data_IF_348856572623
#
_entry.id   IF_348856572623
#
_cell.length_a   1.000
_cell.length_b   1.000
_cell.length_c   1.000
_cell.angle_alpha   90.00
_cell.angle_beta   90.00
_cell.angle_gamma   90.00
#
_symmetry.space_group_name_H-M   'P 1'
#
loop_
_entity.id
_entity.type
_entity.pdbx_description
1 polymer ?
#
# COMPACT_ATOMS: atom_id res chain seq x y z
N UNK A 1 9.59 32.59 8.54
CA UNK A 1 8.79 31.77 7.83
C UNK A 1 7.63 32.89 6.58
N UNK A 2 7.64 32.02 5.74
CA UNK A 2 6.71 32.34 4.79
C UNK A 2 5.33 31.73 5.10
N UNK A 3 4.22 32.11 4.05
CA UNK A 3 2.97 31.21 4.45
C UNK A 3 3.12 30.41 3.38
N UNK A 4 3.15 29.09 4.89
CA UNK A 4 2.98 27.70 4.44
C UNK A 4 4.13 26.67 4.94
N UNK A 5 5.20 27.65 4.99
CA UNK A 5 6.42 27.17 5.77
C UNK A 5 5.67 27.30 7.21
N UNK A 6 6.46 25.48 7.28
CA UNK A 6 5.73 25.42 9.19
C UNK A 6 7.08 24.91 9.39
N UNK A 7 7.93 24.86 10.50
CA UNK A 7 9.06 24.32 10.65
C UNK A 7 8.36 23.07 11.40
N UNK A 8 8.91 21.73 11.01
CA UNK A 8 8.47 20.49 11.47
C UNK A 8 8.50 20.31 12.72
N UNK A 9 7.81 19.62 13.69
CA UNK A 9 7.83 19.26 15.21
C UNK A 9 9.47 18.33 15.40
N UNK A 10 9.40 18.57 16.72
CA UNK A 10 11.13 17.88 16.68
C UNK A 10 10.78 16.42 16.94
N UNK A 11 9.83 16.12 16.60
CA UNK A 11 9.61 14.50 16.43
C UNK A 11 9.29 14.40 14.84
N UNK A 12 9.46 14.99 14.06
CA UNK A 12 9.17 15.04 12.50
C UNK A 12 10.48 14.26 12.27
N UNK A 13 10.65 13.25 11.60
CA UNK A 13 11.72 12.59 11.28
C UNK A 13 12.60 13.41 10.28
N UNK A 14 11.87 14.31 9.45
CA UNK A 14 12.14 15.65 8.05
C UNK A 14 13.02 17.03 9.41
N UNK A 15 12.83 16.53 11.21
CA UNK A 15 13.29 17.64 11.70
C UNK A 15 15.00 17.80 12.09
N UNK A 16 15.28 16.12 11.74
CA UNK A 16 16.74 15.67 12.10
C UNK A 16 17.44 15.17 10.29
N UNK A 17 18.73 15.35 10.16
CA UNK A 17 19.46 15.26 8.80
C UNK A 17 19.25 13.55 8.63
N UNK A 18 18.96 12.98 7.87
CA UNK A 18 18.68 11.89 7.14
C UNK A 18 19.73 11.08 7.19
N UNK A 19 19.48 9.86 7.70
CA UNK A 19 20.63 8.75 7.70
C UNK A 19 21.15 8.20 6.47
N UNK A 20 20.63 8.96 5.40
CA UNK A 20 21.62 8.79 4.09
C UNK A 20 20.72 7.34 3.14
N UNK A 21 21.47 7.09 2.74
CA UNK A 21 21.26 6.05 1.29
C UNK A 21 22.21 4.93 1.30
N UNK A 22 21.70 3.92 0.56
CA UNK A 22 22.66 2.71 0.51
C UNK A 22 23.56 2.55 -0.37
N UNK A 23 23.56 3.54 -1.58
CA UNK A 23 24.52 3.83 -2.11
C UNK A 23 24.83 5.57 -2.08
N UNK A 24 25.88 5.63 -1.99
CA UNK A 24 26.40 6.96 -1.94
C UNK A 24 26.19 7.98 -3.39
N UNK A 25 25.43 8.86 -3.04
CA UNK A 25 25.09 9.73 -4.37
C UNK A 25 25.63 11.38 -3.73
N UNK A 26 25.68 12.28 -4.36
CA UNK A 26 25.99 14.05 -3.81
C UNK A 26 24.61 14.43 -3.67
N UNK A 27 24.72 15.23 -2.45
CA UNK A 27 23.16 15.90 -2.01
C UNK A 27 22.89 16.48 -3.03
N UNK A 28 21.81 16.87 -2.91
CA UNK A 28 20.78 17.96 -4.11
C UNK A 28 20.87 18.98 -3.33
N UNK A 29 21.04 20.11 -3.81
CA UNK A 29 20.73 21.82 -3.81
C UNK A 29 19.35 22.13 -3.64
N UNK A 30 18.68 21.53 -4.54
CA UNK A 30 17.12 22.04 -4.85
C UNK A 30 16.16 20.93 -4.04
N UNK A 31 16.68 19.66 -3.36
CA UNK A 31 15.25 18.79 -3.20
C UNK A 31 15.57 18.64 -1.49
N UNK A 32 14.68 18.51 -0.92
CA UNK A 32 15.07 17.46 0.05
C UNK A 32 15.26 15.63 0.19
N UNK A 33 16.09 15.39 0.99
CA UNK A 33 16.01 13.88 0.87
C UNK A 33 14.85 13.42 0.37
N UNK A 34 14.03 13.14 0.80
CA UNK A 34 12.28 13.13 1.14
C UNK A 34 11.48 13.35 -0.07
N UNK A 35 11.70 14.70 -0.33
CA UNK A 35 11.01 15.22 -1.74
C UNK A 35 11.64 14.24 -3.22
N UNK A 36 13.01 13.69 -2.85
CA UNK A 36 13.86 13.25 -4.08
C UNK A 36 13.04 11.31 -3.64
N UNK A 37 12.96 11.21 -2.75
CA UNK A 37 12.62 9.67 -2.87
C UNK A 37 10.69 9.40 -3.24
N UNK A 38 10.57 10.43 -3.19
CA UNK A 38 8.50 10.89 -3.55
C UNK A 38 9.07 10.66 -4.96
N UNK A 39 9.56 11.43 -5.72
CA UNK A 39 10.16 11.68 -7.07
C UNK A 39 10.29 10.32 -7.75
N UNK A 40 11.57 9.81 -7.14
CA UNK A 40 11.73 8.13 -7.34
C UNK A 40 10.77 7.52 -7.50
N UNK A 41 9.39 6.99 -6.57
CA UNK A 41 9.02 6.48 -6.83
C UNK A 41 7.71 6.43 -8.01
N UNK A 42 7.67 8.16 -7.98
CA UNK A 42 6.78 8.49 -8.76
C UNK A 42 6.99 8.11 -10.43
N UNK A 43 8.44 8.46 -10.84
CA UNK A 43 8.48 7.73 -11.85
C UNK A 43 9.33 6.20 -12.34
N UNK A 44 8.98 5.77 -11.06
CA UNK A 44 9.39 4.40 -11.51
C UNK A 44 8.41 3.22 -12.65
N UNK A 45 9.14 2.37 -12.66
CA UNK A 45 8.51 1.51 -13.54
C UNK A 45 6.82 0.63 -12.34
N UNK A 46 7.07 0.36 -11.61
CA UNK A 46 6.48 -0.18 -10.83
C UNK A 46 4.70 0.62 -10.29
N UNK A 47 5.18 2.04 -10.13
CA UNK A 47 4.26 3.13 -9.94
C UNK A 47 3.30 3.54 -10.92
N UNK A 48 4.11 3.28 -12.22
CA UNK A 48 3.43 3.58 -13.78
C UNK A 48 2.74 2.20 -13.81
N UNK A 49 2.95 1.17 -13.58
CA UNK A 49 1.86 -0.37 -13.35
C UNK A 49 0.64 -0.25 -12.40
N UNK A 50 0.57 0.53 -11.80
CA UNK A 50 -0.79 0.53 -10.92
C UNK A 50 -2.07 1.31 -11.46
N UNK A 51 -1.53 2.06 -12.47
CA UNK A 51 -2.64 2.63 -13.67
C UNK A 51 -3.36 1.28 -13.90
N UNK A 52 -3.00 -0.24 -14.15
CA UNK A 52 -3.34 -0.95 -14.67
C UNK A 52 -3.44 -2.27 -13.61
N UNK A 53 -3.68 -2.14 -12.69
CA UNK A 53 -3.83 -3.23 -11.24
C UNK A 53 -5.00 -2.70 -10.63
N UNK A 54 -5.68 -3.74 -10.61
CA UNK A 54 -7.12 -3.10 -9.53
C UNK A 54 -6.76 -3.66 -8.20
N UNK A 55 -7.67 -2.57 -7.44
CA UNK A 55 -7.34 -2.60 -6.57
C UNK A 55 -8.01 -3.55 -5.19
N UNK A 56 -9.88 -4.06 -5.38
CA UNK A 56 -10.50 -4.92 -4.75
C UNK A 56 -11.03 -5.32 -6.00
N UNK A 57 -11.87 -4.75 -7.16
CA UNK A 57 -12.87 -5.23 -8.25
C UNK A 57 -11.79 -5.56 -9.20
N UNK A 58 -11.75 -6.90 -9.37
CA UNK A 58 -11.43 -7.11 -10.91
C UNK A 58 -12.28 -6.27 -12.07
N UNK A 59 -11.45 -5.36 -12.95
CA UNK A 59 -11.64 -4.71 -14.11
C UNK A 59 -12.58 -5.37 -15.07
N UNK A 60 -14.27 -5.32 -14.45
CA UNK A 60 -14.81 -5.38 -16.10
C UNK A 60 -16.38 -5.05 -15.49
N UNK A 61 -17.23 -4.16 -14.63
CA UNK A 61 -18.00 -3.64 -14.37
C UNK A 61 -18.25 -2.56 -15.42
N UNK A 62 -17.76 -1.45 -15.78
CA UNK A 62 -18.01 -0.31 -16.07
C UNK A 62 -16.68 0.66 -16.27
N UNK A 63 -16.78 2.11 -16.12
CA UNK A 63 -16.35 2.89 -16.95
C UNK A 63 -15.00 3.73 -16.02
N UNK A 64 -15.78 3.53 -14.34
CA UNK A 64 -15.13 4.68 -13.53
C UNK A 64 -14.67 3.53 -12.04
N UNK A 65 -13.55 2.17 -12.45
CA UNK A 65 -13.45 1.60 -11.52
C UNK A 65 -12.03 2.28 -11.04
N UNK A 66 -12.03 2.18 -9.52
CA UNK A 66 -10.69 2.97 -9.28
C UNK A 66 -9.69 1.35 -9.42
N UNK A 67 -8.35 2.15 -9.48
CA UNK A 67 -6.99 1.38 -9.41
C UNK A 67 -6.43 1.65 -8.71
N UNK A 68 -4.94 0.47 -8.23
CA UNK A 68 -3.80 0.67 -7.26
C UNK A 68 -3.53 2.51 -7.39
N UNK A 69 -3.38 2.83 -8.80
CA UNK A 69 -2.80 4.32 -8.43
C UNK A 69 -3.90 5.37 -8.20
N UNK A 70 -5.18 5.64 -8.53
CA UNK A 70 -5.91 6.45 -7.71
C UNK A 70 -6.32 5.92 -6.57
N UNK A 71 -6.13 4.96 -5.97
CA UNK A 71 -5.70 4.27 -4.46
C UNK A 71 -5.11 5.50 -3.74
N UNK A 72 -3.72 5.04 -4.65
CA UNK A 72 -2.04 5.35 -3.82
C UNK A 72 -2.29 6.97 -3.69
N UNK A 73 -2.88 7.38 -4.94
CA UNK A 73 -3.10 9.26 -5.07
C UNK A 73 -3.78 9.42 -3.80
N UNK A 74 -5.29 9.07 -3.34
CA UNK A 74 -5.83 9.11 -2.05
C UNK A 74 -5.16 9.13 -1.21
N UNK A 75 -4.32 7.85 -0.96
CA UNK A 75 -3.60 7.65 0.15
C UNK A 75 -2.69 8.60 0.38
N UNK A 76 -1.97 9.31 -0.66
CA UNK A 76 -1.37 10.19 -0.49
C UNK A 76 -1.91 11.35 -0.09
N UNK A 77 -3.39 12.09 -0.38
CA UNK A 77 -3.53 12.98 -0.55
C UNK A 77 -3.50 13.25 1.11
N UNK A 78 -4.97 12.09 1.59
CA UNK A 78 -4.92 11.97 3.24
C UNK A 78 -3.84 12.16 4.15
N UNK A 79 -2.45 11.23 3.61
CA UNK A 79 -1.69 11.22 4.16
C UNK A 79 -0.59 12.68 4.84
N UNK A 80 -0.66 13.25 3.50
CA UNK A 80 -0.26 14.98 3.24
C UNK A 80 -0.95 15.89 4.45
N UNK A 81 -2.19 15.40 4.29
CA UNK A 81 -3.15 16.22 5.28
C UNK A 81 -2.94 16.09 6.95
N UNK A 82 -2.86 14.72 7.15
CA UNK A 82 -2.38 14.15 8.33
C UNK A 82 -0.59 14.95 8.80
N UNK A 83 -0.17 14.51 8.19
CA UNK A 83 1.28 15.13 8.65
C UNK A 83 0.99 16.79 8.40
N UNK A 84 0.29 17.26 7.45
CA UNK A 84 0.16 18.66 7.98
C UNK A 84 -0.06 19.45 9.60
N UNK A 85 -1.34 18.53 9.40
CA UNK A 85 -2.15 18.49 10.98
C UNK A 85 -1.36 18.45 12.10
N UNK A 86 -0.52 17.55 12.15
CA UNK A 86 0.75 16.74 13.24
C UNK A 86 2.20 17.64 13.22
N UNK A 87 2.44 18.26 12.01
CA UNK A 87 3.56 19.40 11.43
C UNK A 87 4.72 17.65 11.67
N UNK A 88 4.44 16.71 10.84
CA UNK A 88 5.37 15.98 10.12
C UNK A 88 5.86 16.29 8.49
N UNK A 89 6.87 15.79 8.47
CA UNK A 89 7.04 15.95 7.05
C UNK A 89 6.21 14.98 5.99
N UNK A 90 5.64 16.27 5.14
CA UNK A 90 4.37 16.12 4.23
C UNK A 90 5.35 15.06 3.07
N UNK A 91 6.39 15.33 2.67
CA UNK A 91 7.29 14.37 1.27
C UNK A 91 7.66 13.05 2.04
N UNK A 92 8.11 12.83 3.07
CA UNK A 92 8.33 11.51 3.36
C UNK A 92 6.55 10.76 3.84
N UNK A 93 5.72 11.65 4.55
CA UNK A 93 4.69 10.72 4.56
C UNK A 93 4.00 10.22 3.08
N UNK A 94 4.06 11.53 2.27
CA UNK A 94 3.60 11.22 0.70
C UNK A 94 4.28 10.54 0.15
N UNK A 95 5.95 10.05 -0.15
CA UNK A 95 6.55 9.12 -0.89
C UNK A 95 6.30 7.77 -0.41
N UNK A 96 6.01 7.64 1.20
CA UNK A 96 5.55 6.07 2.02
C UNK A 96 3.82 5.76 1.18
N UNK A 97 3.32 6.67 1.37
CA UNK A 97 1.97 6.53 1.13
C UNK A 97 1.84 6.14 -0.31
N UNK A 98 2.89 6.94 -2.11
CA UNK A 98 3.31 6.23 -2.88
C UNK A 98 3.92 4.77 -3.47
N UNK A 99 4.66 4.40 -2.31
CA UNK A 99 5.11 3.49 -2.57
C UNK A 99 4.86 1.90 -1.64
N UNK A 100 4.06 2.38 -0.81
CA UNK A 100 3.15 0.97 -0.20
C UNK A 100 2.88 -0.50 -0.91
N UNK A 101 2.11 0.37 -2.36
CA UNK A 101 1.43 -0.70 -2.70
C UNK A 101 2.39 -1.19 -4.36
N UNK A 102 3.75 -1.00 -4.34
CA UNK A 102 4.20 -0.49 -5.37
C UNK A 102 4.30 -2.46 -5.47
N UNK A 103 4.17 -3.21 -4.61
CA UNK A 103 4.52 -5.05 -4.77
C UNK A 103 3.26 -5.79 -4.65
N UNK A 104 2.34 -5.25 -4.79
CA UNK A 104 1.09 -6.02 -5.21
C UNK A 104 0.93 -6.59 -6.59
N UNK A 105 0.98 -7.79 -6.68
CA UNK A 105 0.95 -8.87 -7.82
C UNK A 105 -0.60 -8.27 -9.12
N UNK A 106 -0.47 -9.14 -10.01
CA UNK A 106 -1.63 -8.51 -10.64
C UNK A 106 -3.03 -9.04 -10.26
N UNK A 107 -4.11 -8.84 -10.01
CA UNK A 107 -5.59 -9.04 -9.36
C UNK A 107 -5.21 -8.64 -7.66
N UNK A 108 -4.30 -8.01 -7.45
CA UNK A 108 -4.48 -7.73 -5.86
C UNK A 108 -4.17 -8.92 -5.09
N UNK A 109 -5.28 -8.68 -4.10
CA UNK A 109 -4.64 -9.78 -2.86
C UNK A 109 -5.39 -11.35 -3.40
N UNK A 110 -6.16 -11.35 -4.66
CA UNK A 110 -6.00 -12.76 -5.16
C UNK A 110 -4.64 -13.47 -5.85
N UNK A 111 -4.14 -12.85 -6.44
CA UNK A 111 -2.61 -12.89 -7.23
C UNK A 111 -1.88 -13.23 -6.17
N UNK A 112 -1.82 -12.51 -4.81
CA UNK A 112 -0.69 -11.98 -3.55
C UNK A 112 -1.01 -13.66 -3.32
N UNK A 113 -2.39 -14.15 -2.88
CA UNK A 113 -2.34 -15.36 -2.32
C UNK A 113 -2.13 -16.65 -3.08
N UNK A 114 -2.43 -15.95 -4.44
CA UNK A 114 -2.28 -17.29 -5.66
C UNK A 114 -0.23 -17.50 -5.84
N UNK A 115 0.67 -16.46 -5.88
CA UNK A 115 1.78 -16.28 -5.67
C UNK A 115 2.58 -17.16 -4.21
N UNK A 116 1.69 -16.19 -3.20
CA UNK A 116 1.91 -17.26 -1.94
C UNK A 116 2.09 -18.43 -1.55
N UNK A 117 0.91 -19.12 -2.24
CA UNK A 117 0.97 -20.53 -2.17
C UNK A 117 2.06 -21.07 -3.23
N UNK A 118 2.21 -20.72 -4.38
CA UNK A 118 3.18 -21.56 -5.48
C UNK A 118 4.35 -21.03 -4.25
N UNK A 119 4.77 -19.93 -3.61
CA UNK A 119 6.44 -19.73 -3.19
C UNK A 119 6.42 -20.26 -1.90
N UNK A 120 5.45 -21.06 -1.46
CA UNK A 120 5.09 -21.64 -0.07
C UNK A 120 6.47 -22.81 0.20
N UNK A 121 6.65 -23.44 -0.68
CA UNK A 121 8.20 -24.07 -1.23
C UNK A 121 9.58 -23.02 -0.96
N UNK A 122 8.98 -21.94 -1.63
CA UNK A 122 10.73 -20.88 -1.72
C UNK A 122 10.15 -19.83 -1.25
N UNK A 123 9.79 -19.90 0.45
CA UNK A 123 10.28 -18.85 1.11
C UNK A 123 8.99 -17.62 1.22
N UNK A 124 7.57 -17.85 0.60
CA UNK A 124 6.58 -17.66 0.40
C UNK A 124 6.76 -16.35 -0.59
N UNK A 125 5.44 -15.60 -0.37
CA UNK A 125 5.30 -14.06 -1.20
C UNK A 125 4.29 -13.08 -0.67
N UNK A 126 4.89 -12.18 0.31
CA UNK A 126 4.35 -10.96 0.43
C UNK A 126 4.36 -9.52 -0.21
N UNK A 127 3.31 -8.89 -0.27
CA UNK A 127 3.25 -7.54 -0.99
C UNK A 127 3.90 -6.38 -0.24
N UNK A 128 3.97 -6.50 0.62
CA UNK A 128 5.28 -5.65 1.81
C UNK A 128 6.69 -5.99 1.20
N UNK A 129 6.91 -6.81 1.65
CA UNK A 129 8.24 -7.53 1.07
C UNK A 129 8.62 -7.27 -0.72
N UNK A 130 7.83 -7.24 -1.26
CA UNK A 130 7.66 -7.30 -2.97
C UNK A 130 7.79 -5.78 -2.86
N UNK A 131 7.04 -4.83 -2.36
CA UNK A 131 7.23 -3.80 -2.20
C UNK A 131 8.61 -2.88 -2.11
N UNK A 132 9.11 -3.52 -0.87
CA UNK A 132 10.65 -3.12 -0.43
C UNK A 132 11.47 -4.08 -1.64
N UNK A 133 11.49 -4.99 -2.19
CA UNK A 133 12.32 -5.73 -3.13
C UNK A 133 12.29 -4.50 -4.48
N UNK A 134 11.50 -4.30 -5.05
CA UNK A 134 11.20 -3.30 -5.80
C UNK A 134 11.66 -1.85 -5.33
N UNK A 135 12.37 -1.30 -4.91
CA UNK A 135 12.58 -0.07 -4.44
C UNK A 135 14.11 -0.15 -4.04
N UNK A 136 14.29 -0.87 -3.24
CA UNK A 136 15.96 -1.88 -3.34
C UNK A 136 17.05 -2.80 -4.43
N UNK A 137 15.76 -3.96 -5.74
CA UNK A 137 16.31 -4.06 -6.38
C UNK A 137 16.08 -4.31 -7.63
N UNK A 138 14.52 -4.51 -7.61
CA UNK A 138 14.22 -4.50 -9.13
C UNK A 138 13.82 -3.02 -10.05
N UNK A 139 13.62 -2.28 -9.82
CA UNK A 139 13.83 -0.97 -10.66
C UNK A 139 15.30 -1.14 -11.21
N UNK A 140 15.67 -0.86 -12.69
CA UNK A 140 16.68 -0.10 -13.18
C UNK A 140 16.35 0.72 -14.00
N UNK A 141 16.43 1.91 -13.07
CA UNK A 141 16.64 3.94 -13.57
C UNK A 141 17.84 4.38 -13.63
N UNK A 142 19.07 3.85 -12.79
CA UNK A 142 20.39 4.10 -12.83
C UNK A 142 21.41 3.98 -13.43
N UNK A 143 22.37 4.49 -13.76
CA UNK A 143 23.13 3.80 -14.28
C UNK A 143 24.14 3.11 -13.60
N UNK A 144 24.48 3.57 -12.15
CA UNK A 144 25.51 2.90 -11.23
C UNK A 144 24.96 1.68 -9.82
N UNK A 145 23.22 1.90 -10.16
CA UNK A 145 23.38 0.46 -9.13
C UNK A 145 21.46 0.06 -9.44
N UNK A 146 21.07 -1.07 -8.93
CA UNK A 146 19.43 -1.52 -8.98
C UNK A 146 19.02 -0.17 -7.78
N UNK A 147 17.42 -0.82 -8.04
CA UNK A 147 16.95 0.05 -6.85
C UNK A 147 16.24 1.29 -7.57
N UNK A 148 15.91 1.74 -6.35
CA UNK A 148 15.96 3.59 -6.61
C UNK A 148 16.51 4.19 -5.14
N UNK A 149 16.98 3.25 -5.00
CA UNK A 149 18.69 4.39 -3.49
C UNK A 149 17.61 4.57 -2.65
N UNK A 150 16.36 4.99 -2.41
CA UNK A 150 15.59 5.36 -1.33
C UNK A 150 16.51 5.60 -0.29
N UNK A 151 15.92 7.07 1.00
CA UNK A 151 16.62 6.92 2.31
C UNK A 151 16.21 6.07 3.08
N UNK A 152 17.11 5.63 3.95
CA UNK A 152 17.02 4.78 5.18
C UNK A 152 15.43 4.76 5.87
N UNK A 153 15.26 6.41 6.12
CA UNK A 153 13.87 6.61 6.64
C UNK A 153 12.49 6.26 5.85
N UNK A 154 12.85 5.95 4.27
CA UNK A 154 11.57 5.54 3.47
C UNK A 154 11.25 4.43 3.59
N UNK A 155 12.48 3.37 3.36
CA UNK A 155 13.16 2.33 3.58
C UNK A 155 12.28 1.42 5.14
N UNK A 156 12.69 2.08 6.38
CA UNK A 156 12.28 1.97 7.01
C UNK A 156 10.53 2.12 7.13
N UNK A 157 10.11 3.31 7.23
CA UNK A 157 8.36 3.29 7.00
C UNK A 157 8.12 2.14 5.88
N UNK A 158 8.25 1.59 4.82
CA UNK A 158 7.93 0.67 3.67
C UNK A 158 8.07 -0.70 4.42
N UNK A 159 9.12 -1.01 5.18
CA UNK A 159 9.52 -2.31 5.79
C UNK A 159 8.51 -2.72 7.10
N UNK A 160 8.36 -1.30 7.71
CA UNK A 160 7.67 -1.55 9.19
C UNK A 160 6.07 -0.61 8.73
N UNK A 161 5.63 -0.82 7.26
CA UNK A 161 4.25 -0.15 7.59
C UNK A 161 3.03 -1.27 8.45
N UNK A 162 3.02 -1.74 8.41
CA UNK A 162 1.79 -2.87 9.25
C UNK A 162 2.53 -2.33 10.92
N UNK A 163 3.59 -1.86 11.19
CA UNK A 163 4.08 -1.74 12.61
C UNK A 163 5.86 -2.33 13.14
N UNK A 164 5.80 -3.36 13.75
CA UNK A 164 7.08 -3.86 14.48
C UNK A 164 7.10 -5.03 13.31
N UNK A 165 7.87 -5.30 12.72
CA UNK A 165 8.05 -6.84 11.76
C UNK A 165 8.68 -7.74 12.79
N UNK A 166 7.76 -8.67 12.20
CA UNK A 166 8.54 -10.04 13.23
C UNK A 166 9.32 -10.71 12.43
N UNK A 167 10.48 -11.50 13.48
CA UNK A 167 11.59 -12.41 12.79
C UNK A 167 10.89 -13.55 12.08
N UNK A 168 11.89 -13.50 10.86
CA UNK A 168 11.30 -14.35 9.78
C UNK A 168 10.67 -14.44 8.97
N UNK A 169 10.03 -13.11 9.26
CA UNK A 169 8.63 -12.54 8.28
C UNK A 169 9.03 -12.36 6.66
N UNK A 170 8.64 -12.43 5.82
CA UNK A 170 9.13 -12.27 4.22
C UNK A 170 9.91 -10.99 3.85
N UNK A 171 9.28 -9.82 4.96
CA UNK A 171 9.91 -8.32 4.56
C UNK A 171 11.09 -8.72 5.72
N UNK A 172 11.49 -8.91 6.96
CA UNK A 172 13.13 -9.00 7.40
C UNK A 172 13.96 -9.77 6.64
N UNK A 173 13.08 -10.98 6.08
CA UNK A 173 14.14 -11.62 4.80
C UNK A 173 14.22 -10.82 3.92
N UNK A 174 14.00 -9.72 3.53
CA UNK A 174 14.10 -9.00 2.30
C UNK A 174 15.39 -7.95 2.51
N UNK A 175 14.65 -7.63 4.15
CA UNK A 175 15.42 -6.30 4.72
C UNK A 175 16.86 -6.64 5.24
N UNK A 176 17.36 -8.04 5.74
CA UNK A 176 18.42 -8.52 5.61
C UNK A 176 19.64 -7.96 5.24
N UNK A 177 19.39 -7.41 3.73
CA UNK A 177 21.11 -6.67 3.13
C UNK A 177 20.60 -5.33 3.39
N UNK A 178 19.61 -4.54 3.94
CA UNK A 178 19.72 -3.25 4.42
C UNK A 178 20.19 -3.62 5.66
N UNK A 179 19.81 -4.26 6.75
CA UNK A 179 20.39 -4.29 8.41
C UNK A 179 22.01 -4.57 8.01
N UNK A 180 23.05 -5.21 6.85
CA UNK A 180 24.21 -4.94 7.09
C UNK A 180 24.65 -3.81 6.20
N UNK A 181 23.91 -2.86 6.05
CA UNK A 181 24.14 -1.81 5.78
C UNK A 181 24.01 -0.60 7.02
N UNK A 182 22.71 -0.39 7.19
CA UNK A 182 22.15 0.04 8.46
C UNK A 182 21.08 -0.52 9.13
N UNK A 183 21.09 -0.82 10.67
CA UNK A 183 19.77 -1.74 10.50
C UNK A 183 18.43 -0.31 10.79
N UNK A 184 17.44 -1.20 10.21
CA UNK A 184 15.52 -0.52 10.18
C UNK A 184 15.86 -0.41 11.64
N UNK A 185 16.35 -1.36 12.84
CA UNK A 185 15.03 -1.68 13.75
C UNK A 185 13.52 -2.50 13.47
N UNK A 186 13.67 -3.23 13.14
CA UNK A 186 12.61 -3.65 12.84
C UNK A 186 11.28 -4.11 13.56
N UNK A 187 11.87 -4.83 14.73
CA UNK A 187 10.99 -4.61 15.70
C UNK A 187 10.66 -3.57 16.53
N UNK A 188 10.97 -2.68 16.46
CA UNK A 188 10.53 -0.98 17.01
C UNK A 188 9.56 -0.37 15.90
N UNK A 189 8.95 0.86 16.63
CA UNK A 189 7.49 1.58 15.93
C UNK A 189 8.49 1.93 14.45
N UNK A 190 7.99 1.94 13.34
CA UNK A 190 8.67 3.43 12.66
C UNK A 190 8.25 5.23 13.05
N UNK A 191 8.74 5.64 12.11
CA UNK A 191 8.57 7.12 12.49
C UNK A 191 7.04 7.39 12.05
N UNK A 192 6.62 8.66 12.69
CA UNK A 192 5.23 8.94 12.59
C UNK A 192 4.90 9.30 11.53
N UNK A 193 5.55 9.68 10.36
CA UNK A 193 5.29 9.76 9.15
C UNK A 193 4.87 8.51 8.13
N UNK A 194 5.31 7.50 8.62
CA UNK A 194 4.70 6.12 8.07
C UNK A 194 3.89 5.60 8.89
N UNK A 195 3.56 6.05 10.27
CA UNK A 195 2.67 5.33 10.78
C UNK A 195 1.30 6.51 10.71
N UNK A 196 1.30 7.31 9.67
CA UNK A 196 0.08 8.56 9.11
C UNK A 196 -0.06 7.91 7.90
N UNK A 197 0.79 6.90 7.00
CA UNK A 197 0.78 6.54 5.62
C UNK A 197 0.18 5.34 6.18
N UNK A 198 -0.06 4.89 6.64
CA UNK A 198 -0.63 3.25 7.00
C UNK A 198 -2.31 3.72 7.88
N UNK A 199 -2.61 4.92 8.46
CA UNK A 199 -3.23 4.80 8.68
C UNK A 199 -4.33 5.90 7.83
N UNK A 200 -3.99 6.50 6.72
CA UNK A 200 -4.22 6.97 5.26
C UNK A 200 -4.76 5.87 4.60
N UNK A 201 -3.90 5.08 4.57
CA UNK A 201 -4.49 3.92 3.79
C UNK A 201 -5.77 3.19 4.36
N UNK A 202 -5.53 3.21 5.84
CA UNK A 202 -7.23 2.70 6.26
C UNK A 202 -8.00 3.80 6.07
N UNK A 203 -8.16 4.77 5.80
CA UNK A 203 -9.02 5.90 5.79
C UNK A 203 -9.77 5.76 4.48
N UNK A 204 -8.80 5.72 3.36
CA UNK A 204 -8.83 5.53 2.02
C UNK A 204 -9.80 4.17 1.56
N UNK A 205 -9.07 3.15 2.23
CA UNK A 205 -10.18 1.68 2.28
C UNK A 205 -11.02 2.02 2.80
N UNK A 206 -11.61 2.48 3.64
CA UNK A 206 -12.77 2.26 4.10
C UNK A 206 -13.76 2.92 3.65
N UNK A 207 -13.49 4.03 2.87
CA UNK A 207 -14.09 5.39 1.87
C UNK A 207 -14.52 4.38 0.54
N UNK A 208 -13.63 3.59 -0.01
CA UNK A 208 -13.76 3.03 -1.16
C UNK A 208 -14.30 1.87 -1.43
N UNK A 209 -14.15 1.03 -0.36
CA UNK A 209 -14.66 -0.36 -0.38
C UNK A 209 -16.52 -0.22 0.06
N UNK A 210 -16.95 1.42 0.53
CA UNK A 210 -18.24 1.26 0.71
C UNK A 210 -18.82 2.06 -0.84
N UNK A 211 -17.86 2.64 -1.32
CA UNK A 211 -18.16 3.43 -3.09
C UNK A 211 -18.30 2.42 -3.60
N UNK A 212 -17.06 1.33 -3.91
CA UNK A 212 -17.30 0.32 -4.52
C UNK A 212 -18.33 -0.86 -4.76
N UNK A 213 -18.57 -1.31 -3.38
CA UNK A 213 -19.66 -1.96 -2.65
C UNK A 213 -21.32 -1.65 -3.20
N UNK A 214 -21.33 -0.26 -3.05
CA UNK A 214 -22.58 0.35 -3.49
C UNK A 214 -22.71 0.57 -4.98
N UNK A 215 -21.65 0.75 -5.32
CA UNK A 215 -21.72 0.75 -7.25
C UNK A 215 -21.83 -0.52 -7.48
N UNK A 216 -21.07 -1.27 -7.04
CA UNK A 216 -21.77 -3.27 -7.74
C UNK A 216 -22.94 -3.20 -7.10
N UNK A 217 -23.56 -2.88 -6.10
CA UNK A 217 -25.17 -2.79 -5.90
C UNK A 217 -25.14 -4.44 -4.71
N UNK A 218 -23.52 -4.65 -4.17
CA UNK A 218 -23.15 -5.32 -3.00
C UNK A 218 -24.11 -4.98 -1.73
N UNK A 219 -23.84 -3.98 -1.32
CA UNK A 219 -24.50 -3.31 0.14
C UNK A 219 -25.27 -2.16 -0.87
N UNK A 220 -26.61 -2.01 -0.24
CA UNK A 220 -27.32 -0.50 -0.18
C UNK A 220 -26.93 0.31 1.34
N UNK A 221 -27.07 2.12 0.42
CA UNK A 221 -27.23 2.72 1.73
C UNK A 221 -28.20 2.32 2.96
N UNK A 222 -29.09 1.94 2.84
CA UNK A 222 -30.42 1.47 4.44
C UNK A 222 -28.59 0.24 4.99
N UNK A 223 -28.09 -0.32 4.47
CA UNK A 223 -27.08 -1.31 5.34
C UNK A 223 -26.20 -0.62 5.84
N UNK A 224 -25.49 0.77 5.76
CA UNK A 224 -24.76 1.27 6.34
C UNK A 224 -25.39 2.29 7.14
N UNK A 225 -26.98 2.48 7.24
CA UNK A 225 -27.60 2.73 8.47
C UNK A 225 -27.25 2.55 9.90
N UNK A 226 -27.13 1.05 9.73
CA UNK A 226 -26.80 -0.01 10.76
C UNK A 226 -25.75 -0.12 11.53
N UNK A 227 -24.65 0.75 10.77
CA UNK A 227 -22.86 0.29 11.42
C UNK A 227 -22.76 1.87 12.58
N UNK A 228 -22.16 1.70 13.70
CA UNK A 228 -21.49 2.58 14.23
C UNK A 228 -21.14 3.44 13.88
N UNK A 229 -20.09 3.87 12.83
CA UNK A 229 -19.71 4.68 12.48
C UNK A 229 -20.47 5.75 11.09
N UNK A 230 -20.63 5.01 9.97
CA UNK A 230 -21.79 4.97 9.40
C UNK A 230 -23.14 5.72 9.24
N UNK A 231 -24.15 5.45 10.31
CA UNK A 231 -25.45 5.57 10.67
C UNK A 231 -25.22 6.64 10.99
N UNK A 232 -24.53 7.51 12.55
CA UNK A 232 -24.73 8.70 12.66
C UNK A 232 -24.13 9.76 11.17
N UNK A 233 -23.30 9.38 10.06
CA UNK A 233 -22.88 10.13 9.32
C UNK A 233 -23.73 10.23 8.32
N UNK A 234 -24.80 9.49 8.24
CA UNK A 234 -26.18 9.10 7.29
C UNK A 234 -27.44 9.69 7.72
N UNK A 235 -27.32 10.04 9.00
CA UNK A 235 -28.71 10.82 9.52
C UNK A 235 -28.07 12.00 9.07
N UNK A 236 -27.19 12.83 9.00
CA UNK A 236 -26.46 14.09 8.85
C UNK A 236 -27.20 14.21 7.12
N UNK A 237 -25.91 13.31 6.64
CA UNK A 237 -26.56 13.66 4.86
C UNK A 237 -28.26 13.58 4.44
N UNK A 238 -28.80 12.80 5.47
CA UNK A 238 -30.43 13.22 5.54
C UNK A 238 -30.90 14.44 5.51
N UNK A 239 -30.56 14.90 6.73
CA UNK A 239 -31.17 16.12 7.26
C UNK A 239 -30.39 17.11 6.95
N UNK A 240 -29.62 17.04 5.54
CA UNK A 240 -29.75 17.99 5.22
C UNK A 240 -30.67 18.09 3.24
N UNK A 241 -31.14 17.19 3.36
CA UNK A 241 -32.70 17.11 2.58
C UNK A 241 -32.26 15.32 1.68
N UNK A 242 -33.47 15.30 0.56
CA UNK A 242 -33.41 14.35 0.28
C UNK A 242 -32.34 14.17 -1.46
N UNK A 243 -30.72 14.23 -1.01
CA UNK A 243 -30.18 13.82 -2.14
C UNK A 243 -30.22 12.82 -3.20
N UNK A 244 -30.16 13.05 -4.64
CA UNK A 244 -29.89 11.51 -5.46
C UNK A 244 -28.71 10.77 -4.46
N UNK A 245 -29.05 9.35 -5.13
CA UNK A 245 -28.42 8.69 -4.73
C UNK A 245 -26.86 8.67 -4.83
N UNK A 246 -26.10 9.10 -5.95
CA UNK A 246 -24.94 9.63 -5.92
C UNK A 246 -24.13 10.75 -4.76
N UNK A 247 -25.45 11.91 -5.47
CA UNK A 247 -24.93 12.82 -4.07
C UNK A 247 -24.69 12.51 -2.44
N UNK A 248 -25.62 10.82 -2.56
CA UNK A 248 -25.52 10.74 -1.03
C UNK A 248 -24.68 9.80 -0.59
N UNK A 249 -24.17 8.93 -1.55
CA UNK A 249 -22.44 8.22 -1.61
C UNK A 249 -21.80 9.19 -1.31
N UNK A 250 -21.60 10.50 -2.05
CA UNK A 250 -20.37 11.29 -2.03
C UNK A 250 -19.85 11.68 -0.74
N UNK A 251 -21.72 12.39 -0.07
CA UNK A 251 -21.43 13.34 0.99
C UNK A 251 -21.38 12.42 2.33
N UNK A 252 -21.82 10.97 2.13
CA UNK A 252 -21.80 10.12 3.07
C UNK A 252 -19.81 9.40 3.06
N UNK A 253 -18.98 9.25 2.08
CA UNK A 253 -17.84 9.27 1.45
C UNK A 253 -17.12 10.17 2.04
N UNK A 254 -17.23 11.34 2.06
CA UNK A 254 -16.40 12.87 2.54
C UNK A 254 -16.58 13.24 4.03
N UNK A 255 -17.73 12.55 4.66
CA UNK A 255 -18.10 12.84 5.73
C UNK A 255 -17.12 11.71 6.66
N UNK A 256 -17.54 10.66 6.33
CA UNK A 256 -16.54 9.49 7.10
C UNK A 256 -14.96 9.93 7.01
N UNK A 257 -14.24 10.10 6.03
CA UNK A 257 -13.16 10.97 5.86
C UNK A 257 -12.88 11.87 6.84
N UNK A 258 -13.49 12.90 6.43
CA UNK A 258 -13.52 13.75 7.49
C UNK A 258 -13.39 13.52 9.19
N UNK A 259 -14.68 13.06 9.46
CA UNK A 259 -14.18 12.54 10.98
C UNK A 259 -13.07 11.53 11.33
N UNK A 260 -12.88 10.76 10.33
CA UNK A 260 -11.95 9.79 10.83
C UNK A 260 -10.57 10.75 10.80
N UNK A 261 -10.42 11.26 9.89
CA UNK A 261 -9.00 12.43 10.04
C UNK A 261 -9.17 13.09 11.30
N UNK A 262 -10.26 13.74 11.96
CA UNK A 262 -10.34 14.50 12.96
C UNK A 262 -10.11 13.76 14.21
N UNK A 263 -11.00 12.37 14.33
CA UNK A 263 -10.65 11.79 15.56
C UNK A 263 -8.98 11.26 15.60
N UNK A 264 -8.44 11.06 14.58
CA UNK A 264 -7.26 10.56 14.50
C UNK A 264 -5.68 11.50 14.80
N UNK A 265 -6.65 12.76 14.48
CA UNK A 265 -5.46 13.90 15.01
C UNK A 265 -5.57 14.39 15.99
N UNK A 266 -6.96 13.97 16.89
CA UNK A 266 -7.07 14.36 18.43
C UNK A 266 -6.74 13.16 18.58
N UNK A 267 -6.68 11.95 18.76
CA UNK A 267 -5.69 11.27 19.72
C UNK A 267 -4.48 10.94 19.04
N UNK A 268 -4.13 11.05 17.93
CA UNK A 268 -2.84 11.19 17.73
C UNK A 268 -1.74 12.23 19.31
N UNK A 269 -2.62 13.48 18.59
CA UNK A 269 -1.80 15.02 19.83
C UNK A 269 -2.05 14.36 21.46
N UNK A 270 -3.33 13.80 21.52
CA UNK A 270 -3.25 13.84 22.66
C UNK A 270 -2.07 12.68 23.41
N UNK A 271 -1.98 11.67 22.62
CA UNK A 271 -0.82 10.33 22.86
C UNK A 271 0.62 11.28 22.52
N UNK A 272 1.16 11.82 21.84
CA UNK A 272 2.13 13.03 21.66
C UNK A 272 2.20 13.96 22.77
N UNK A 273 1.33 14.49 23.20
CA UNK A 273 1.59 14.96 24.38
C UNK A 273 2.22 14.22 25.56
N UNK A 274 1.22 13.41 25.70
CA UNK A 274 1.43 12.01 26.79
C UNK A 274 3.20 11.82 27.01
N UNK A 275 3.17 11.36 25.93
CA UNK A 275 4.81 11.06 25.39
C UNK A 275 6.06 11.80 25.74
N UNK A 276 5.70 13.44 24.78
CA UNK A 276 6.73 14.52 25.17
C UNK A 276 7.80 14.08 24.60
N UNK A 277 7.80 13.70 23.23
CA UNK A 277 8.91 13.28 22.28
C UNK A 277 9.93 14.59 21.63
N UNK A 278 10.68 14.34 21.70
CA UNK A 278 11.68 15.35 21.14
C UNK A 278 12.69 15.06 20.19
N UNK A 279 12.31 13.91 19.55
CA UNK A 279 13.23 13.60 18.58
C UNK A 279 12.40 12.19 17.72
N UNK A 280 12.66 12.23 16.58
CA UNK A 280 12.22 10.95 15.83
C UNK A 280 12.25 9.58 16.32
N UNK A 281 13.61 9.80 16.92
CA UNK A 281 13.79 8.11 17.87
C UNK A 281 13.05 8.26 18.61
N UNK A 282 12.26 8.90 20.26
CA UNK A 282 11.79 8.79 20.82
C UNK A 282 9.98 8.58 20.65
N UNK A 283 9.69 8.52 18.93
CA UNK A 283 8.49 7.89 18.22
C UNK A 283 8.87 6.37 18.06
N UNK A 284 10.03 6.15 17.34
CA UNK A 284 10.48 4.91 17.10
C UNK A 284 10.19 3.90 18.87
N UNK A 285 10.94 4.61 19.49
CA UNK A 285 11.24 3.79 20.92
C UNK A 285 10.22 3.68 21.47
N UNK A 286 8.99 4.70 21.47
CA UNK A 286 7.39 4.22 22.58
C UNK A 286 7.02 2.82 22.36
N UNK A 287 6.49 2.94 23.51
CA UNK A 287 5.99 1.70 23.92
C UNK A 287 4.43 1.11 22.71
N UNK A 288 4.15 1.78 22.40
CA UNK A 288 2.79 1.28 21.08
C UNK A 288 3.10 2.94 20.40
N UNK A 289 2.15 2.03 18.72
CA UNK A 289 1.83 3.45 18.17
C UNK A 289 1.37 5.24 19.31
N UNK A 290 2.02 5.66 17.94
CA UNK A 290 1.89 7.24 18.28
C UNK A 290 0.85 7.51 18.09
N UNK A 291 1.21 7.33 16.25
CA UNK A 291 -0.31 8.16 15.45
C UNK A 291 -1.31 6.69 15.48
N UNK A 292 -2.55 6.83 15.90
CA UNK A 292 -3.65 6.53 15.91
C UNK A 292 -5.24 6.97 16.30
N UNK A 293 -5.78 5.91 16.03
CA UNK A 293 -7.74 6.09 16.15
C UNK A 293 -7.67 6.23 17.87
N UNK A 294 -9.15 7.00 18.17
CA UNK A 294 -9.16 6.92 19.41
C UNK A 294 -9.58 5.00 19.66
N UNK A 295 -9.71 4.93 20.59
CA UNK A 295 -10.41 3.18 20.72
C UNK A 295 -11.58 2.69 20.47
N UNK A 296 -12.83 4.12 20.52
CA UNK A 296 -14.29 3.94 20.48
C UNK A 296 -13.90 4.20 18.92
N UNK A 297 -13.40 4.81 17.94
CA UNK A 297 -13.18 4.87 16.42
C UNK A 297 -12.63 3.71 16.22
N UNK A 298 -11.47 3.30 16.73
CA UNK A 298 -10.90 1.86 16.36
C UNK A 298 -11.64 0.86 16.12
N UNK A 299 -12.54 0.96 17.29
CA UNK A 299 -13.79 -0.55 17.32
C UNK A 299 -15.14 0.07 16.45
N UNK A 300 -14.98 1.06 15.90
CA UNK A 300 -16.22 1.09 14.63
C UNK A 300 -15.53 1.08 13.47
N UNK A 301 -14.44 1.77 13.26
CA UNK A 301 -13.86 1.18 11.94
C UNK A 301 -13.89 -0.68 11.72
N UNK A 302 -13.30 -1.13 12.56
CA UNK A 302 -13.18 -2.71 12.82
C UNK A 302 -14.69 -3.34 12.56
N UNK A 303 -15.65 -2.83 13.28
CA UNK A 303 -17.06 -3.30 12.81
C UNK A 303 -17.66 -3.24 11.40
N UNK A 304 -17.34 -1.98 11.10
CA UNK A 304 -17.55 -1.88 9.23
C UNK A 304 -16.76 -2.39 8.50
N UNK A 305 -15.27 -2.55 8.65
CA UNK A 305 -14.23 -3.44 7.76
C UNK A 305 -15.00 -4.62 7.93
N UNK A 306 -15.23 -5.68 9.12
CA UNK A 306 -15.96 -6.50 9.45
C UNK A 306 -17.71 -6.83 8.48
N UNK A 307 -18.52 -6.33 8.65
CA UNK A 307 -19.48 -5.87 8.22
C UNK A 307 -19.17 -6.01 5.67
N UNK A 308 -17.87 -5.12 6.22
CA UNK A 308 -18.31 -5.08 4.31
C UNK A 308 -17.21 -6.32 3.75
N UNK A 309 -16.43 -7.18 4.55
CA UNK A 309 -16.07 -8.14 4.59
C UNK A 309 -16.63 -9.11 4.00
N UNK A 310 -18.01 -9.35 5.02
CA UNK A 310 -18.45 -10.19 4.97
C UNK A 310 -20.04 -10.10 3.60
N UNK A 311 -20.07 -9.15 3.27
CA UNK A 311 -21.17 -8.08 2.36
C UNK A 311 -20.70 -8.06 1.15
N UNK A 312 -19.25 -7.75 1.06
CA UNK A 312 -19.00 -7.20 -0.27
C UNK A 312 -17.45 -8.82 -0.74
N UNK A 313 -16.70 -8.56 0.21
CA UNK A 313 -15.57 -9.11 -0.15
C UNK A 313 -16.10 -11.02 -0.43
N UNK A 314 -16.93 -11.38 0.65
CA UNK A 314 -17.21 -12.90 0.62
C UNK A 314 -18.33 -12.98 -0.29
N UNK A 315 -19.39 -11.71 -1.26
CA UNK A 315 -20.47 -11.91 -2.15
C UNK A 315 -19.59 -13.35 -3.35
N UNK A 316 -20.66 -13.98 -3.59
CA UNK A 316 -20.54 -15.25 -4.22
C UNK A 316 -19.88 -14.91 -5.87
N UNK A 317 -20.15 -14.27 -6.46
CA UNK A 317 -19.95 -12.86 -7.57
C UNK A 317 -18.34 -12.69 -7.37
N UNK A 318 -18.08 -11.94 -6.56
CA UNK A 318 -16.93 -11.53 -5.99
C UNK A 318 -15.55 -12.98 -6.22
N UNK A 319 -16.60 -13.30 -4.90
CA UNK A 319 -15.40 -14.59 -5.02
C UNK A 319 -15.02 -15.62 -6.17
N UNK A 320 -16.08 -15.60 -7.16
CA UNK A 320 -16.07 -16.54 -8.26
C UNK A 320 -14.85 -16.10 -8.74
N UNK A 321 -14.78 -14.63 -9.63
CA UNK A 321 -13.86 -13.96 -9.96
C UNK A 321 -12.42 -14.02 -9.59
N UNK A 322 -12.05 -13.59 -8.09
CA UNK A 322 -11.08 -14.09 -7.64
C UNK A 322 -10.51 -15.44 -7.69
N UNK A 323 -11.26 -16.29 -7.44
CA UNK A 323 -10.61 -17.63 -8.06
C UNK A 323 -10.19 -17.89 -9.38
N UNK A 324 -10.71 -17.36 -9.89
CA UNK A 324 -10.58 -17.31 -11.78
C UNK A 324 -9.32 -15.89 -11.63
N UNK A 325 -9.11 -15.58 -10.98
CA UNK A 325 -8.08 -14.48 -10.98
C UNK A 325 -6.68 -15.08 -10.56
N UNK A 326 -6.37 -16.04 -9.51
CA UNK A 326 -6.20 -16.89 -8.53
C UNK A 326 -5.31 -18.57 -9.42
N UNK A 327 -5.96 -18.36 -10.14
CA UNK A 327 -5.94 -19.95 -11.46
C UNK A 327 -4.77 -18.92 -12.17
N UNK A 328 -5.27 -17.89 -13.51
CA UNK A 328 -4.57 -17.47 -14.18
C UNK A 328 -2.72 -17.36 -12.96
N UNK A 329 -3.09 -16.76 -12.02
CA UNK A 329 -1.50 -16.47 -11.46
C UNK A 329 -1.10 -17.95 -11.29
N UNK A 330 -1.50 -18.49 -10.64
CA UNK A 330 -0.90 -20.10 -10.66
C UNK A 330 -0.58 -20.86 -11.89
N UNK A 331 -1.13 -20.63 -13.04
CA UNK A 331 -0.84 -21.29 -14.16
C UNK A 331 0.23 -20.80 -15.04
N UNK A 332 0.28 -19.00 -14.99
CA UNK A 332 1.25 -18.71 -15.22
C UNK A 332 2.79 -18.83 -14.45
N UNK A 333 3.13 -19.13 -13.54
CA UNK A 333 4.04 -18.99 -12.15
C UNK A 333 4.26 -20.78 -12.41
N UNK A 334 3.42 -21.80 -12.60
CA UNK A 334 3.61 -22.83 -13.13
C UNK A 334 4.76 -22.93 -14.74
N UNK A 335 3.86 -22.51 -15.40
CA UNK A 335 3.81 -22.67 -16.60
C UNK A 335 5.78 -22.02 -17.29
N UNK A 336 5.64 -21.06 -16.11
CA UNK A 336 7.60 -20.23 -16.67
C UNK A 336 8.40 -20.94 -15.40
N UNK A 337 7.98 -22.11 -14.02
CA UNK A 337 8.90 -23.06 -13.57
C UNK A 337 9.07 -24.35 -14.54
N UNK A 338 8.38 -24.40 -15.47
CA UNK A 338 8.51 -25.94 -15.88
C UNK A 338 9.43 -25.51 -17.08
N UNK A 339 9.15 -24.61 -18.15
CA UNK A 339 9.82 -23.98 -19.03
C UNK A 339 10.15 -22.23 -18.80
N UNK A 340 10.91 -21.70 -18.55
CA UNK A 340 11.24 -20.30 -18.13
C UNK A 340 11.45 -19.80 -19.57
N UNK A 341 11.86 -20.49 -20.44
CA UNK A 341 11.88 -20.10 -22.19
C UNK A 341 10.79 -19.25 -22.51
N UNK A 342 9.54 -19.69 -22.11
CA UNK A 342 8.10 -18.57 -21.92
C UNK A 342 8.01 -17.39 -21.22
N UNK A 343 8.69 -16.78 -20.79
CA UNK A 343 9.08 -15.42 -20.27
C UNK A 343 10.19 -14.63 -21.00
N UNK A 344 9.71 -13.79 -21.15
CA UNK A 344 10.59 -12.61 -21.56
C UNK A 344 11.95 -12.25 -22.03
N UNK A 345 12.95 -12.50 -22.87
CA UNK A 345 14.33 -12.85 -23.05
C UNK A 345 15.42 -12.59 -22.32
N UNK A 346 14.85 -11.28 -21.81
CA UNK A 346 15.64 -10.34 -20.35
C UNK A 346 15.41 -11.33 -18.79
N UNK A 347 14.35 -11.77 -18.68
CA UNK A 347 14.19 -12.72 -17.75
C UNK A 347 14.78 -13.94 -17.79
N UNK A 348 14.06 -14.28 -19.25
CA UNK A 348 15.17 -16.03 -19.29
C UNK A 348 16.21 -16.10 -19.22
N UNK A 349 17.38 -15.34 -19.77
CA UNK A 349 18.26 -15.00 -19.67
C UNK A 349 18.64 -14.83 -17.90
N UNK A 350 18.17 -14.10 -17.21
CA UNK A 350 18.86 -13.80 -15.85
C UNK A 350 18.03 -15.00 -15.16
N UNK A 351 17.18 -16.13 -15.57
CA UNK A 351 17.03 -16.99 -14.74
C UNK A 351 17.87 -18.42 -15.41
N UNK A 352 18.73 -18.87 -16.39
CA UNK A 352 19.42 -19.79 -16.41
C UNK A 352 20.42 -19.72 -15.28
N UNK A 353 21.30 -18.99 -15.22
CA UNK A 353 22.33 -19.32 -14.00
C UNK A 353 21.75 -20.01 -12.91
N UNK A 354 20.60 -20.33 -12.45
CA UNK A 354 19.81 -19.89 -10.71
C UNK A 354 19.48 -21.14 -10.88
N UNK A 355 19.84 -22.01 -9.45
CA UNK A 355 18.97 -22.63 -8.43
C UNK A 355 17.66 -22.33 -8.90
N UNK A 356 16.75 -23.65 -8.26
CA UNK A 356 15.64 -23.84 -8.63
C UNK A 356 14.52 -22.63 -7.47
N UNK A 357 15.68 -22.54 -6.59
CA UNK A 357 14.72 -21.63 -5.65
C UNK A 357 15.03 -20.11 -5.42
N UNK A 358 16.06 -19.39 -6.11
CA UNK A 358 16.19 -18.71 -6.64
C UNK A 358 15.60 -18.16 -8.18
N UNK A 359 15.30 -19.10 -8.64
CA UNK A 359 14.76 -19.13 -10.03
C UNK A 359 13.11 -19.07 -9.81
N UNK A 360 12.38 -19.66 -9.06
CA UNK A 360 11.47 -19.48 -8.56
C UNK A 360 10.97 -17.81 -7.71
N UNK A 361 11.91 -17.57 -7.12
CA UNK A 361 11.52 -15.90 -6.77
C UNK A 361 11.85 -14.83 -7.67
N UNK A 362 12.74 -15.20 -8.98
CA UNK A 362 12.75 -14.17 -9.93
C UNK A 362 11.30 -14.46 -10.81
N UNK A 363 11.47 -15.75 -11.15
CA UNK A 363 9.80 -15.90 -11.65
C UNK A 363 8.82 -15.24 -11.07
N UNK A 364 8.47 -15.12 -9.71
CA UNK A 364 7.69 -14.17 -8.97
C UNK A 364 7.64 -13.02 -9.25
N UNK A 365 8.88 -12.31 -8.84
CA UNK A 365 9.09 -10.93 -9.25
C UNK A 365 8.76 -10.52 -10.44
N UNK A 366 8.58 -11.15 -11.60
CA UNK A 366 8.08 -11.38 -13.35
C UNK A 366 7.12 -11.36 -13.29
N UNK A 367 6.16 -12.28 -12.69
CA UNK A 367 5.07 -12.13 -12.38
C UNK A 367 4.24 -11.71 -11.35
N UNK A 368 4.75 -10.82 -10.02
CA UNK A 368 4.33 -9.45 -9.21
C UNK A 368 4.37 -8.76 -10.20
N UNK A 369 5.68 -8.48 -11.37
CA UNK A 369 5.46 -7.40 -11.61
C UNK A 369 4.80 -6.39 -13.41
N UNK A 370 4.07 -7.77 -13.45
CA UNK A 370 2.69 -7.51 -14.68
C UNK A 370 1.91 -6.67 -14.10
N UNK A 371 1.18 -6.25 -15.25
CA UNK A 371 -0.15 -5.23 -15.04
C UNK A 371 -1.27 -6.90 -15.17
N UNK A 372 -2.62 -6.20 -14.39
CA UNK A 372 -3.84 -7.41 -14.91
C UNK A 372 -3.79 -7.53 -16.37
N UNK A 373 -3.82 -6.71 -17.10
CA UNK A 373 -4.14 -7.12 -18.94
C UNK A 373 -3.37 -7.78 -18.96
N UNK A 374 -1.98 -7.33 -18.73
CA UNK A 374 -0.60 -8.70 -19.15
C UNK A 374 -0.76 -9.76 -18.95
N UNK A 375 -0.90 -10.04 -17.43
CA UNK A 375 -0.99 -11.60 -17.11
C UNK A 375 -2.28 -11.90 -18.01
N UNK A 376 -3.26 -11.80 -18.00
CA UNK A 376 -4.57 -12.08 -18.80
C UNK A 376 -3.84 -12.17 -20.06
N UNK A 377 -3.31 -11.07 -21.10
CA UNK A 377 -3.09 -11.30 -22.05
C UNK A 377 -1.94 -12.79 -22.68
N UNK A 378 -0.62 -13.08 -21.48
CA UNK A 378 0.50 -13.74 -21.28
C UNK A 378 -0.43 -15.04 -20.92
N UNK A 379 -1.34 -15.28 -20.32
CA UNK A 379 -2.24 -16.54 -20.26
C UNK A 379 -2.82 -16.62 -21.28
N UNK A 380 -3.78 -16.11 -22.24
CA UNK A 380 -3.46 -16.42 -23.64
C UNK A 380 -2.77 -16.85 -24.69
N UNK A 381 -2.19 -16.68 -24.74
CA UNK A 381 -0.82 -17.05 -25.46
C UNK A 381 -0.08 -18.30 -25.02
N UNK A 382 -0.40 -18.50 -23.75
CA UNK A 382 0.31 -19.51 -23.32
C UNK A 382 -0.56 -21.25 -22.80
N UNK A 383 -2.19 -20.90 -23.15
CA UNK A 383 -2.72 -21.26 -22.61
C UNK A 383 -4.13 -21.66 -23.84
N UNK A 384 -4.62 -22.80 -23.91
CA UNK A 384 -5.84 -22.90 -24.60
C UNK A 384 -7.17 -22.25 -23.96
N UNK A 385 -7.31 -22.20 -22.59
CA UNK A 385 -8.74 -21.26 -22.34
C UNK A 385 -8.24 -20.73 -20.81
N UNK A 386 -8.46 -19.15 -21.08
CA UNK A 386 -8.12 -18.06 -19.79
C UNK A 386 -9.37 -18.20 -19.41
N UNK A 387 -9.52 -18.04 -18.40
CA UNK A 387 -10.67 -17.32 -17.51
C UNK A 387 -11.29 -16.16 -17.92
N UNK A 388 -12.74 -15.97 -17.84
CA UNK A 388 -12.85 -14.87 -18.24
C UNK A 388 -13.46 -13.85 -16.78
N UNK A 389 -12.71 -12.73 -16.95
CA UNK A 389 -12.90 -12.14 -15.12
C UNK A 389 -13.59 -11.49 -15.25
N UNK A 390 -14.99 -11.74 -15.94
CA UNK A 390 -16.22 -10.59 -15.84
C UNK A 390 -17.62 -11.53 -14.37
#
# INVERSE_FOLDING_TARGET
>A
MAPGERAPAAYSAGAVPSRGRFHSEPECTTRSPFQRDRDRVLHSTAFRRLTYKTQVFVFHEGDHYRTRLTHSLEVAQIARTLARQLRLDEDLAEALALAHDLGHPPFGHAGERALDKAMQGFGGFDHNAQSLRVVTALERKYAQFDGLNLTWETLEGLAKHNGPVADGSAVAKVARRLERWRSLDLTSWPAAEAQVATLADDIAYVSHDIDDGLRAHLIILADLEGQPLSGPAMTHVRARGSPDEGRAVYELTRRLITLMIADLVAETRARLAALGPQSPDDIRAASQATVAFSPALATDIARLKAFLFERVYRHERVMGVMRDAERIVADLFARYMAEPAAMAEAWYAASRPLDAHRRARLIADFVAGMTDRYAIAEHRRLFDATPNLR
#
